data_IF_947388407448
#
_entry.id   IF_947388407448
#
_cell.length_a   1.000
_cell.length_b   1.000
_cell.length_c   1.000
_cell.angle_alpha   90.00
_cell.angle_beta   90.00
_cell.angle_gamma   90.00
#
_symmetry.space_group_name_H-M   'P 1'
#
loop_
_entity.id
_entity.type
_entity.pdbx_description
1 polymer ?
#
# COMPACT_ATOMS: atom_id res chain seq x y z
N UNK A 1 -35.69 40.95 91.08
CA UNK A 1 -34.27 40.97 90.72
C UNK A 1 -34.21 40.06 89.89
N UNK A 2 -34.23 40.14 88.35
CA UNK A 2 -34.69 38.95 87.18
C UNK A 2 -33.17 38.98 86.76
N UNK A 3 -32.82 37.86 86.33
CA UNK A 3 -31.80 36.90 86.19
C UNK A 3 -32.22 36.74 84.31
N UNK A 4 -31.73 37.87 83.20
CA UNK A 4 -31.99 37.75 81.80
C UNK A 4 -30.95 36.71 82.11
N UNK A 5 -31.05 35.67 80.89
CA UNK A 5 -30.32 34.67 80.11
C UNK A 5 -29.57 35.77 79.13
N UNK A 6 -28.59 35.66 78.75
CA UNK A 6 -28.11 36.02 77.49
C UNK A 6 -28.51 35.26 76.59
N UNK A 7 -29.40 36.17 75.19
CA UNK A 7 -29.22 35.03 74.14
C UNK A 7 -28.07 34.88 73.38
N UNK A 8 -27.59 33.56 72.92
CA UNK A 8 -26.72 33.56 71.92
C UNK A 8 -27.56 33.37 70.98
N UNK A 9 -27.16 34.56 69.81
CA UNK A 9 -27.41 34.71 68.80
C UNK A 9 -26.52 33.58 67.80
N UNK A 10 -27.78 32.47 67.32
CA UNK A 10 -26.58 31.57 66.60
C UNK A 10 -26.03 32.22 64.93
N UNK A 11 -25.59 31.44 64.67
CA UNK A 11 -24.73 31.57 63.79
C UNK A 11 -25.66 30.72 62.65
N UNK A 12 -26.11 32.05 61.09
CA UNK A 12 -26.82 31.12 60.48
C UNK A 12 -25.78 30.18 59.79
N UNK A 13 -27.06 28.80 59.68
CA UNK A 13 -27.00 27.71 58.97
C UNK A 13 -25.48 27.68 57.58
N UNK A 14 -24.63 27.23 57.55
CA UNK A 14 -23.29 27.62 56.29
C UNK A 14 -24.32 27.14 55.10
N UNK A 15 -24.41 28.23 54.31
CA UNK A 15 -25.10 27.78 52.70
C UNK A 15 -24.58 26.48 51.93
N UNK A 16 -25.41 25.44 51.69
CA UNK A 16 -24.76 24.57 50.66
C UNK A 16 -24.18 24.81 49.76
N UNK A 17 -22.87 24.21 49.44
CA UNK A 17 -21.64 24.33 48.24
C UNK A 17 -22.38 25.17 47.59
N UNK A 18 -22.45 25.64 46.53
CA UNK A 18 -22.66 26.42 45.39
C UNK A 18 -22.47 25.10 44.42
N UNK A 19 -23.33 24.35 43.41
CA UNK A 19 -22.66 23.64 42.36
C UNK A 19 -21.54 23.77 41.75
N UNK A 20 -20.47 23.41 41.87
CA UNK A 20 -19.40 23.96 41.34
C UNK A 20 -19.69 24.15 39.61
N UNK A 21 -19.93 24.87 38.55
CA UNK A 21 -20.14 24.52 36.91
C UNK A 21 -19.25 23.83 36.61
N UNK A 22 -19.90 21.96 36.27
CA UNK A 22 -18.92 21.26 35.73
C UNK A 22 -18.03 21.54 34.50
N UNK A 23 -17.50 22.40 34.32
CA UNK A 23 -16.23 23.02 33.35
C UNK A 23 -15.67 21.86 32.60
N UNK A 24 -16.05 21.39 31.83
CA UNK A 24 -15.79 20.14 30.86
C UNK A 24 -14.04 21.02 30.39
N UNK A 25 -13.01 20.44 30.85
CA UNK A 25 -11.93 20.37 30.43
C UNK A 25 -11.77 20.60 29.12
N UNK A 26 -11.30 21.79 28.27
CA UNK A 26 -10.61 21.75 26.87
C UNK A 26 -10.10 19.86 26.44
N UNK A 27 -9.15 19.69 27.31
CA UNK A 27 -8.13 18.41 26.85
C UNK A 27 -9.56 17.41 27.11
N UNK A 28 -10.78 16.96 27.53
CA UNK A 28 -11.88 16.18 27.89
C UNK A 28 -12.72 16.64 26.76
N UNK A 29 -13.17 17.37 26.41
CA UNK A 29 -13.97 17.91 25.24
C UNK A 29 -12.80 17.33 23.91
N UNK A 30 -11.56 17.59 24.13
CA UNK A 30 -10.88 17.25 22.94
C UNK A 30 -10.81 15.71 22.46
N UNK A 31 -10.88 14.91 24.01
CA UNK A 31 -10.64 13.33 23.85
C UNK A 31 -11.89 12.77 23.37
N UNK A 32 -12.81 13.41 23.71
CA UNK A 32 -14.56 12.75 23.46
C UNK A 32 -14.84 13.37 21.61
N UNK A 33 -14.19 14.28 20.88
CA UNK A 33 -14.19 14.56 19.71
C UNK A 33 -13.04 13.58 18.92
N UNK A 34 -11.88 12.92 19.25
CA UNK A 34 -11.29 11.64 19.03
C UNK A 34 -11.86 10.90 18.51
N UNK A 35 -12.22 10.48 17.24
CA UNK A 35 -12.79 9.40 16.61
C UNK A 35 -11.86 8.35 17.06
N UNK A 36 -12.54 6.84 17.40
CA UNK A 36 -11.79 5.89 17.17
C UNK A 36 -11.17 5.77 16.32
N UNK A 37 -9.59 5.53 16.13
CA UNK A 37 -8.95 5.18 14.95
C UNK A 37 -9.06 3.92 14.95
N UNK A 38 -9.21 3.15 13.28
CA UNK A 38 -10.01 2.07 13.02
C UNK A 38 -8.36 1.06 13.12
N UNK A 39 -8.93 0.16 13.47
CA UNK A 39 -8.02 -0.92 14.08
C UNK A 39 -7.79 -1.54 12.56
N UNK A 40 -6.33 -1.85 11.82
CA UNK A 40 -5.93 -2.42 10.78
C UNK A 40 -6.10 -3.93 10.71
N UNK A 41 -7.70 -4.14 11.28
CA UNK A 41 -7.31 -6.44 10.98
C UNK A 41 -7.73 -6.61 9.89
N UNK A 42 -6.90 -8.16 10.26
CA UNK A 42 -7.65 -8.75 8.64
C UNK A 42 -8.87 -9.05 8.79
N UNK A 43 -8.98 -8.81 7.33
CA UNK A 43 -10.86 -9.12 6.59
C UNK A 43 -11.13 -10.57 7.09
N UNK A 44 -11.92 -10.65 8.22
CA UNK A 44 -12.68 -12.23 7.91
C UNK A 44 -14.07 -12.41 7.43
N UNK A 45 -14.05 -13.37 6.29
CA UNK A 45 -15.50 -13.23 5.35
C UNK A 45 -16.53 -14.07 6.17
N UNK A 46 -17.66 -14.00 5.88
CA UNK A 46 -18.73 -14.39 6.64
C UNK A 46 -18.76 -15.36 6.59
N UNK A 47 -19.51 -15.98 7.42
CA UNK A 47 -19.81 -17.78 7.33
C UNK A 47 -20.52 -18.28 5.85
N UNK A 48 -19.93 -19.44 5.28
CA UNK A 48 -20.06 -19.63 3.78
C UNK A 48 -19.66 -18.77 2.61
N UNK A 49 -18.85 -17.63 2.53
CA UNK A 49 -18.53 -17.37 1.87
C UNK A 49 -17.46 -18.07 1.20
N UNK A 50 -16.44 -18.66 2.04
CA UNK A 50 -15.58 -19.92 1.51
C UNK A 50 -15.60 -20.98 2.36
N UNK A 51 -15.41 -22.33 1.73
CA UNK A 51 -14.94 -22.84 2.37
C UNK A 51 -14.33 -23.35 3.45
N UNK A 52 -14.35 -24.17 4.59
CA UNK A 52 -13.19 -23.81 5.77
C UNK A 52 -12.08 -24.65 5.28
N UNK A 53 -11.84 -26.08 4.99
CA UNK A 53 -10.96 -26.17 4.46
C UNK A 53 -10.03 -25.47 3.56
N UNK A 54 -10.53 -24.32 2.58
CA UNK A 54 -9.63 -23.81 1.87
C UNK A 54 -9.54 -22.07 2.30
N UNK A 55 -10.24 -22.13 3.52
CA UNK A 55 -10.24 -20.38 4.01
C UNK A 55 -8.57 -20.13 4.39
N UNK A 56 -7.98 -20.60 4.29
CA UNK A 56 -6.28 -19.82 4.66
C UNK A 56 -5.55 -19.39 3.17
N UNK A 57 -5.72 -20.53 2.15
CA UNK A 57 -5.75 -20.55 0.57
C UNK A 57 -6.35 -19.78 -0.18
N UNK A 58 -7.40 -19.37 -0.23
CA UNK A 58 -8.63 -18.85 -1.07
C UNK A 58 -8.54 -17.30 -1.23
N UNK A 59 -7.72 -16.52 -0.26
CA UNK A 59 -7.37 -15.15 -0.16
C UNK A 59 -5.89 -14.94 -0.51
N UNK A 60 -5.18 -14.93 -1.58
CA UNK A 60 -4.14 -14.58 -2.08
C UNK A 60 -3.32 -13.42 -1.21
N UNK A 61 -4.08 -12.31 -0.18
CA UNK A 61 -3.43 -11.75 0.66
C UNK A 61 -3.63 -11.45 2.02
N UNK A 62 -4.28 -12.33 2.37
CA UNK A 62 -4.71 -12.48 3.99
C UNK A 62 -3.68 -13.32 4.55
N UNK A 63 -2.53 -14.44 4.29
CA UNK A 63 -1.55 -14.73 5.31
C UNK A 63 -0.47 -14.06 5.52
N UNK A 64 -0.25 -12.65 4.86
CA UNK A 64 0.77 -11.51 5.39
C UNK A 64 0.45 -10.92 6.61
N UNK A 65 1.25 -11.43 7.91
CA UNK A 65 0.89 -10.64 9.18
C UNK A 65 1.44 -8.91 9.21
N UNK A 66 0.09 -8.21 8.98
CA UNK A 66 0.50 -6.55 8.86
C UNK A 66 0.69 -6.18 10.11
N UNK A 67 0.47 -6.97 11.67
CA UNK A 67 1.49 -6.30 12.36
C UNK A 67 2.92 -6.34 12.19
N UNK A 68 3.40 -7.16 11.61
CA UNK A 68 5.04 -7.15 11.31
C UNK A 68 5.43 -6.04 10.41
N UNK A 69 4.87 -6.09 9.17
CA UNK A 69 4.77 -4.43 8.13
C UNK A 69 4.43 -3.67 9.10
N UNK A 70 3.80 -3.31 9.58
CA UNK A 70 3.24 -1.90 10.37
C UNK A 70 4.14 -1.87 12.02
N UNK A 71 4.39 -2.98 12.43
CA UNK A 71 6.18 -2.58 13.13
C UNK A 71 7.01 -1.87 12.74
N UNK A 72 7.41 -2.33 11.58
CA UNK A 72 8.28 -1.84 10.93
C UNK A 72 8.38 -0.49 10.38
N UNK A 73 7.16 0.15 9.72
CA UNK A 73 6.42 1.17 8.75
C UNK A 73 5.50 1.67 9.43
N UNK A 74 6.11 2.25 11.06
CA UNK A 74 4.78 2.87 11.50
C UNK A 74 4.46 4.75 10.56
N UNK A 75 3.49 4.12 9.84
CA UNK A 75 2.83 5.23 9.56
C UNK A 75 2.00 6.00 10.23
N UNK A 76 2.63 7.26 10.86
CA UNK A 76 2.01 8.24 11.94
C UNK A 76 0.42 8.96 11.65
N UNK A 77 0.17 9.08 9.83
CA UNK A 77 -0.76 9.85 9.18
C UNK A 77 -2.26 9.13 9.16
N UNK A 78 -1.74 7.62 8.79
CA UNK A 78 -2.62 6.94 8.25
C UNK A 78 -2.43 5.54 9.40
N UNK A 79 -2.21 5.23 10.54
CA UNK A 79 -2.20 4.07 11.46
C UNK A 79 -1.28 3.20 11.17
N UNK A 80 -0.19 2.59 9.87
CA UNK A 80 -0.16 1.52 9.28
C UNK A 80 -0.84 1.06 7.95
N UNK A 81 -0.40 0.04 7.78
CA UNK A 81 -0.96 -0.60 6.36
C UNK A 81 -1.96 -1.70 6.26
N UNK A 82 -3.50 -0.86 5.84
CA UNK A 82 -4.67 -1.05 6.26
C UNK A 82 -5.25 -2.82 5.39
N UNK A 83 -4.35 -3.30 4.42
CA UNK A 83 -4.63 -4.32 4.08
C UNK A 83 -4.99 -4.04 2.52
N UNK A 84 -4.44 -5.20 1.70
CA UNK A 84 -5.11 -5.30 0.26
C UNK A 84 -6.73 -4.99 -0.37
N UNK A 85 -7.61 -6.09 1.00
CA UNK A 85 -9.16 -5.82 0.79
C UNK A 85 -9.55 -4.54 0.62
N UNK A 86 -9.25 -3.71 1.80
CA UNK A 86 -9.75 -2.43 1.93
C UNK A 86 -9.06 -1.15 0.88
N UNK A 87 -7.79 -1.33 0.07
CA UNK A 87 -7.32 -0.75 -0.81
C UNK A 87 -8.22 -1.11 -1.95
N UNK A 88 -8.59 -2.16 -2.42
CA UNK A 88 -9.23 -2.78 -3.76
C UNK A 88 -10.51 -2.05 -3.20
N UNK A 89 -11.54 -1.76 -2.71
CA UNK A 89 -12.73 -0.86 -1.88
C UNK A 89 -12.35 0.41 -2.00
N UNK A 90 -10.97 1.03 -1.41
CA UNK A 90 -10.91 2.21 -2.24
C UNK A 90 -10.66 2.79 -3.53
N UNK A 91 -10.11 1.29 -4.40
CA UNK A 91 -9.97 1.93 -5.75
C UNK A 91 -11.12 1.73 -6.78
N UNK A 92 -12.34 1.29 -5.64
CA UNK A 92 -13.80 1.52 -6.21
C UNK A 92 -13.93 2.86 -6.29
N UNK A 93 -14.26 3.80 -5.49
CA UNK A 93 -14.38 5.07 -5.03
C UNK A 93 -14.13 6.00 -6.14
N UNK A 94 -14.58 6.48 -6.67
CA UNK A 94 -14.24 7.90 -8.06
C UNK A 94 -13.42 8.47 -7.47
N UNK A 95 -13.58 8.69 -6.32
CA UNK A 95 -12.75 10.30 -5.42
C UNK A 95 -11.30 9.68 -5.68
N UNK A 96 -10.89 7.66 -4.71
CA UNK A 96 -9.67 7.61 -4.73
C UNK A 96 -8.65 7.04 -6.44
N UNK A 97 -9.73 6.82 -7.30
CA UNK A 97 -9.93 6.27 -8.64
C UNK A 97 -8.84 7.20 -9.73
N UNK A 98 -10.17 8.00 -9.52
CA UNK A 98 -9.58 9.51 -10.47
C UNK A 98 -7.96 10.17 -10.25
N UNK A 99 -7.57 10.21 -9.28
CA UNK A 99 -6.29 10.50 -8.76
C UNK A 99 -5.52 9.89 -9.60
N UNK A 100 -5.36 8.36 -9.19
CA UNK A 100 -4.24 7.41 -9.70
C UNK A 100 -4.50 7.40 -11.14
N UNK A 101 -5.84 7.30 -12.00
CA UNK A 101 -5.77 7.14 -13.21
C UNK A 101 -5.50 8.30 -14.17
N UNK A 102 -5.71 9.55 -13.47
CA UNK A 102 -5.35 10.85 -13.71
C UNK A 102 -3.55 11.23 -13.97
N UNK A 103 -3.26 10.21 -13.01
CA UNK A 103 -1.58 10.23 -13.06
C UNK A 103 -1.15 9.09 -13.91
N UNK A 104 -1.67 8.10 -14.03
CA UNK A 104 -1.24 6.76 -15.10
C UNK A 104 -1.30 7.44 -16.56
N UNK A 105 -2.74 8.23 -16.10
CA UNK A 105 -2.59 8.62 -18.06
C UNK A 105 -2.07 10.03 -18.46
N UNK A 106 -1.46 10.81 -17.50
CA UNK A 106 -0.22 11.37 -17.68
C UNK A 106 1.30 11.23 -17.88
N UNK A 107 1.78 10.11 -17.03
CA UNK A 107 3.01 9.59 -17.21
C UNK A 107 2.97 8.30 -19.08
N UNK A 108 1.69 8.03 -18.95
CA UNK A 108 1.52 7.49 -20.31
C UNK A 108 1.29 8.25 -21.73
N UNK A 109 0.51 9.44 -21.18
CA UNK A 109 -0.06 10.70 -22.68
C UNK A 109 1.25 10.39 -23.41
N UNK A 110 2.59 10.86 -23.36
CA UNK A 110 3.23 10.60 -24.53
C UNK A 110 4.47 9.96 -24.16
N UNK A 111 4.28 9.21 -25.12
CA UNK A 111 5.45 7.57 -24.82
C UNK A 111 6.82 7.72 -25.18
N UNK A 112 7.37 6.87 -25.07
CA UNK A 112 9.10 6.97 -25.01
C UNK A 112 9.74 6.35 -27.02
N UNK A 113 10.59 7.23 -26.60
CA UNK A 113 11.46 7.02 -27.71
C UNK A 113 13.02 5.88 -27.35
N UNK A 114 13.00 4.80 -28.35
CA UNK A 114 14.14 4.00 -28.07
C UNK A 114 15.29 4.62 -29.28
N UNK A 115 15.87 5.08 -28.31
CA UNK A 115 17.14 6.14 -28.92
C UNK A 115 18.31 5.05 -28.91
N UNK A 116 19.66 5.06 -30.06
CA UNK A 116 20.98 4.06 -30.00
C UNK A 116 21.66 5.30 -29.51
N UNK A 117 22.83 4.69 -28.66
CA UNK A 117 24.05 5.08 -27.88
C UNK A 117 24.91 5.53 -29.23
N UNK A 118 25.89 6.37 -29.01
CA UNK A 118 26.38 6.27 -30.38
C UNK A 118 25.80 7.29 -31.85
N UNK A 119 26.73 8.47 -31.54
CA UNK A 119 26.65 9.16 -33.00
C UNK A 119 27.16 8.39 -34.23
N UNK A 120 26.50 8.76 -35.54
CA UNK A 120 26.83 7.86 -36.49
C UNK A 120 26.53 7.09 -37.04
N UNK A 121 26.05 5.92 -36.38
CA UNK A 121 25.95 4.13 -36.44
C UNK A 121 24.11 4.06 -36.91
N UNK A 122 24.39 4.46 -38.20
CA UNK A 122 23.12 4.21 -39.80
C UNK A 122 22.69 2.59 -39.22
N UNK A 123 23.85 1.33 -39.06
CA UNK A 123 23.66 0.61 -38.85
C UNK A 123 22.63 -0.24 -37.82
N UNK A 124 22.50 0.83 -37.00
CA UNK A 124 21.51 -0.03 -35.37
C UNK A 124 19.71 0.56 -35.60
N UNK A 125 19.73 1.78 -36.67
CA UNK A 125 18.54 1.93 -37.25
C UNK A 125 17.50 0.70 -37.79
N UNK A 126 17.89 -0.31 -38.13
CA UNK A 126 17.02 -1.65 -38.10
C UNK A 126 16.56 -1.68 -36.56
N UNK A 127 17.63 -2.01 -36.08
CA UNK A 127 17.12 -2.90 -34.14
C UNK A 127 16.22 -1.78 -33.75
N UNK A 128 16.34 0.01 -33.81
CA UNK A 128 15.71 0.65 -33.13
C UNK A 128 13.79 0.01 -33.77
N UNK A 129 13.82 0.29 -34.93
CA UNK A 129 12.66 -0.70 -35.67
C UNK A 129 12.17 -1.55 -35.27
N UNK A 130 12.88 -2.92 -34.98
CA UNK A 130 11.76 -3.59 -34.65
C UNK A 130 11.79 -3.68 -33.26
N UNK A 131 12.54 -3.01 -32.57
CA UNK A 131 12.18 -2.76 -30.84
C UNK A 131 11.03 -1.74 -30.93
N UNK A 132 10.79 -0.72 -31.25
CA UNK A 132 9.62 0.02 -31.98
C UNK A 132 8.29 -1.03 -31.95
N UNK A 133 8.88 -1.62 -32.95
CA UNK A 133 6.94 -2.56 -33.45
C UNK A 133 6.71 -3.40 -32.40
N UNK A 134 7.82 -3.80 -31.45
CA UNK A 134 7.66 -4.70 -30.68
C UNK A 134 6.83 -4.23 -29.40
N UNK A 135 7.25 -2.92 -29.37
CA UNK A 135 6.62 -1.93 -28.20
C UNK A 135 4.74 -1.98 -28.54
N UNK A 136 4.92 -1.45 -29.75
CA UNK A 136 3.47 -1.58 -30.02
C UNK A 136 2.48 -2.61 -30.18
N UNK A 137 3.58 -3.95 -30.51
CA UNK A 137 2.93 -5.19 -30.42
C UNK A 137 2.35 -6.25 -29.30
N UNK A 138 3.43 -5.27 -27.87
CA UNK A 138 3.18 -5.90 -26.89
C UNK A 138 2.23 -4.94 -26.15
N UNK A 139 1.95 -4.08 -26.83
CA UNK A 139 1.18 -2.86 -26.05
C UNK A 139 1.45 -2.79 -24.60
N UNK A 140 3.15 -2.43 -24.83
CA UNK A 140 3.95 -1.84 -23.68
C UNK A 140 3.40 -0.55 -23.16
N UNK A 141 2.93 0.24 -23.48
CA UNK A 141 2.44 1.35 -23.27
C UNK A 141 1.19 1.43 -21.76
N UNK A 142 0.41 0.22 -22.34
CA UNK A 142 -1.23 -0.04 -21.55
C UNK A 142 -0.60 -1.25 -20.74
N UNK A 143 0.33 -1.68 -20.52
CA UNK A 143 0.89 -2.43 -19.58
C UNK A 143 1.33 -1.84 -18.36
N UNK A 144 2.48 -0.89 -19.22
CA UNK A 144 3.13 0.43 -18.00
C UNK A 144 2.05 1.07 -17.41
N UNK A 145 0.97 1.26 -18.01
CA UNK A 145 -0.05 2.22 -17.79
C UNK A 145 -1.21 1.57 -16.30
N UNK A 146 -1.56 0.41 -16.86
CA UNK A 146 -1.92 -0.17 -15.71
C UNK A 146 -0.92 -0.87 -14.43
N UNK A 147 0.31 -0.78 -14.72
CA UNK A 147 1.26 -0.90 -13.91
C UNK A 147 1.51 -0.28 -12.76
N UNK A 148 1.01 1.59 -13.30
CA UNK A 148 1.44 2.50 -12.46
C UNK A 148 -0.02 2.85 -12.06
N UNK A 149 -1.36 2.27 -12.43
CA UNK A 149 -2.35 1.94 -12.07
C UNK A 149 -2.56 0.94 -10.33
N UNK A 150 -1.95 -0.08 -10.25
CA UNK A 150 -1.61 -1.20 -9.59
C UNK A 150 -0.74 -0.64 -8.52
N UNK A 151 0.19 0.30 -8.76
CA UNK A 151 1.24 1.02 -8.22
C UNK A 151 0.68 1.97 -6.86
N UNK A 152 -0.52 2.66 -7.69
CA UNK A 152 -0.79 3.76 -6.77
C UNK A 152 -2.43 3.65 -6.05
N UNK A 153 -2.67 2.05 -6.79
CA UNK A 153 -3.77 1.70 -5.42
C UNK A 153 -3.32 0.56 -4.13
N UNK A 154 -2.37 -0.26 -5.13
CA UNK A 154 -2.02 -1.20 -3.80
C UNK A 154 -0.57 -1.26 -3.36
N UNK A 155 0.63 -0.04 -4.06
CA UNK A 155 1.73 0.57 -3.58
C UNK A 155 2.58 -0.64 -4.53
N UNK A 156 2.17 -1.04 -5.42
CA UNK A 156 3.65 -2.03 -6.24
C UNK A 156 2.58 -2.39 -7.30
N UNK A 157 3.26 -1.82 -8.52
CA UNK A 157 2.62 -2.76 -9.73
C UNK A 157 4.13 -3.31 -10.33
N UNK A 158 4.23 -4.49 -11.08
CA UNK A 158 4.73 -4.87 -11.61
C UNK A 158 4.64 -5.74 -12.94
N UNK A 159 5.20 -5.76 -13.74
CA UNK A 159 4.94 -6.05 -15.06
C UNK A 159 5.90 -7.46 -15.03
N UNK A 160 5.64 -8.45 -15.13
CA UNK A 160 6.01 -9.69 -15.64
C UNK A 160 6.13 -10.17 -16.92
N UNK A 161 7.56 -10.49 -17.58
CA UNK A 161 8.13 -10.48 -19.02
C UNK A 161 8.11 -12.25 -19.30
N UNK A 162 7.42 -12.63 -19.83
CA UNK A 162 7.56 -13.98 -20.45
C UNK A 162 7.89 -14.29 -21.67
N UNK A 163 8.96 -15.25 -21.74
CA UNK A 163 9.86 -15.54 -23.20
C UNK A 163 9.95 -16.93 -23.44
N UNK A 164 9.52 -17.26 -24.51
CA UNK A 164 9.48 -18.52 -24.77
C UNK A 164 11.27 -19.01 -24.83
N UNK A 165 10.65 -20.71 -24.59
CA UNK A 165 11.96 -21.53 -24.95
C UNK A 165 12.49 -21.90 -26.08
N UNK A 166 13.81 -22.30 -26.16
CA UNK A 166 13.97 -22.95 -27.73
C UNK A 166 13.32 -23.74 -27.69
N UNK A 167 12.49 -24.44 -27.59
CA UNK A 167 11.18 -25.64 -28.23
C UNK A 167 9.91 -24.65 -28.46
N UNK A 168 10.20 -23.40 -28.50
CA UNK A 168 8.40 -22.66 -28.43
C UNK A 168 7.45 -22.52 -27.48
N UNK A 169 7.59 -23.05 -26.42
CA UNK A 169 6.71 -23.13 -25.41
C UNK A 169 6.77 -21.98 -24.31
N UNK A 170 6.13 -21.61 -23.95
CA UNK A 170 6.27 -20.36 -22.80
C UNK A 170 7.16 -21.02 -21.57
N UNK A 171 8.29 -20.37 -21.07
CA UNK A 171 9.18 -20.62 -20.18
C UNK A 171 8.55 -20.76 -18.72
N UNK A 172 7.37 -20.01 -18.41
CA UNK A 172 6.09 -20.65 -17.37
C UNK A 172 5.93 -21.53 -17.38
N UNK A 173 5.69 -22.43 -18.65
CA UNK A 173 4.92 -23.61 -18.50
C UNK A 173 5.87 -24.96 -18.55
N UNK A 174 6.92 -24.36 -18.79
CA UNK A 174 8.38 -25.45 -18.67
C UNK A 174 8.90 -25.81 -17.32
N UNK A 175 8.41 -26.46 -16.74
CA UNK A 175 8.89 -27.38 -14.84
C UNK A 175 10.14 -27.08 -14.99
N UNK A 176 11.27 -27.59 -16.12
CA UNK A 176 12.70 -27.54 -16.10
C UNK A 176 13.18 -26.03 -16.09
N UNK A 177 12.41 -24.79 -16.78
CA UNK A 177 12.63 -23.99 -16.75
C UNK A 177 12.78 -22.75 -15.02
N UNK A 178 11.54 -23.05 -14.95
CA UNK A 178 10.77 -22.76 -13.65
C UNK A 178 12.09 -22.88 -12.50
N UNK A 179 13.03 -24.09 -11.84
CA UNK A 179 13.60 -24.87 -11.48
C UNK A 179 15.27 -24.10 -11.76
N UNK A 180 15.09 -23.37 -13.41
CA UNK A 180 16.69 -23.01 -13.32
C UNK A 180 17.19 -21.37 -12.79
N UNK A 181 18.19 -21.41 -11.98
CA UNK A 181 18.00 -20.49 -10.99
C UNK A 181 18.86 -19.15 -12.79
N UNK A 182 18.08 -18.08 -12.45
CA UNK A 182 18.22 -16.91 -13.44
C UNK A 182 20.03 -16.71 -13.05
N UNK A 183 20.77 -16.72 -14.34
CA UNK A 183 22.25 -16.69 -14.35
C UNK A 183 22.20 -15.22 -14.74
N UNK A 184 22.90 -14.66 -14.12
CA UNK A 184 23.53 -13.50 -14.73
C UNK A 184 25.11 -13.98 -15.56
N UNK A 185 25.02 -13.59 -16.78
CA UNK A 185 26.16 -13.78 -18.03
C UNK A 185 27.07 -12.60 -17.55
N UNK A 186 28.27 -13.47 -17.53
CA UNK A 186 29.52 -12.51 -16.82
C UNK A 186 30.13 -11.93 -18.09
N UNK A 187 28.77 -11.59 -19.04
CA UNK A 187 29.75 -10.55 -20.34
C UNK A 187 28.81 -9.43 -20.41
N UNK A 188 28.28 -8.78 -19.24
CA UNK A 188 27.25 -7.52 -19.11
C UNK A 188 28.02 -6.80 -18.14
N UNK A 189 28.94 -7.52 -16.86
CA UNK A 189 29.46 -6.78 -15.59
C UNK A 189 30.85 -6.79 -15.37
N UNK A 190 32.27 -6.70 -16.01
CA UNK A 190 33.38 -7.23 -15.64
C UNK A 190 33.90 -7.31 -14.29
N UNK A 191 32.85 -6.16 -13.34
CA UNK A 191 33.40 -6.12 -12.08
C UNK A 191 32.67 -6.84 -11.36
N UNK A 192 32.84 -8.18 -11.00
CA UNK A 192 32.25 -9.23 -9.82
C UNK A 192 32.68 -8.48 -8.35
N UNK A 193 31.20 -8.09 -7.71
CA UNK A 193 31.18 -7.44 -6.62
C UNK A 193 31.20 -9.34 -6.09
N UNK A 194 32.09 -9.00 -4.96
CA UNK A 194 32.58 -10.53 -4.06
C UNK A 194 31.73 -11.45 -3.51
N UNK A 195 31.98 -12.74 -3.92
CA UNK A 195 30.68 -13.55 -3.80
C UNK A 195 30.54 -13.81 -2.07
N UNK A 196 29.27 -13.19 -1.78
CA UNK A 196 29.54 -13.36 -0.52
C UNK A 196 28.21 -12.30 0.00
N UNK A 197 27.66 -11.63 -0.90
CA UNK A 197 26.22 -11.17 -0.14
C UNK A 197 24.95 -11.91 -0.33
N UNK A 198 24.46 -12.26 0.61
CA UNK A 198 23.04 -12.54 0.68
C UNK A 198 22.50 -11.27 0.46
N UNK A 199 21.46 -11.16 -0.15
CA UNK A 199 20.72 -10.06 0.08
C UNK A 199 19.15 -11.07 0.49
N UNK A 200 18.83 -10.20 1.56
CA UNK A 200 17.25 -10.80 2.12
C UNK A 200 16.08 -10.08 1.23
#
# INVERSE_FOLDING_TARGET
>A
MWLFKRKKTVTPPESPPEPHPMTISDEVVAEAGQKPQREFVRYEPLPGVIPEDIRNAVLAMDSTPYDTLNSQCPDFVYGGFPGYPYLALQAQLPEYRRMVSVIAEEMTRKWIKVKAVGEGDDSRAPRIAQLTDALERYNVRDAFRLAVEHDGFFGRGQIYIDVRSPSGMSAWTDPAELESRLFISDKKNPERFPAGASYY
#
